data_IF_348848521549
#
_entry.id   IF_348848521549
#
_cell.length_a   1.000
_cell.length_b   1.000
_cell.length_c   1.000
_cell.angle_alpha   90.00
_cell.angle_beta   90.00
_cell.angle_gamma   90.00
#
_symmetry.space_group_name_H-M   'P 1'
#
loop_
_entity.id
_entity.type
_entity.pdbx_description
1 polymer ?
#
# COMPACT_ATOMS: atom_id res chain seq x y z
N UNK A 1 -16.90 2.88 11.12
CA UNK A 1 -18.03 3.48 10.60
C UNK A 1 -17.99 2.57 8.88
N UNK A 2 -17.03 3.80 8.48
CA UNK A 2 -16.87 3.55 7.15
C UNK A 2 -16.57 2.28 6.76
N UNK A 3 -15.18 1.71 7.32
CA UNK A 3 -14.47 0.23 6.75
C UNK A 3 -16.13 -0.73 7.63
N UNK A 4 -16.35 -0.55 8.57
CA UNK A 4 -17.67 -1.20 8.76
C UNK A 4 -18.85 -1.29 7.60
N UNK A 5 -18.92 0.09 7.25
CA UNK A 5 -20.13 -0.18 5.80
C UNK A 5 -19.34 -1.06 4.53
N UNK A 6 -18.10 -0.56 4.61
CA UNK A 6 -17.53 -1.54 3.16
C UNK A 6 -17.66 -2.82 3.27
N UNK A 7 -17.40 -3.27 4.27
CA UNK A 7 -17.47 -4.84 4.95
C UNK A 7 -18.64 -5.39 4.31
N UNK A 8 -19.84 -4.52 5.09
CA UNK A 8 -21.23 -4.68 5.26
C UNK A 8 -21.37 -4.84 3.59
N UNK A 9 -21.70 -3.63 3.08
CA UNK A 9 -21.92 -3.57 1.58
C UNK A 9 -20.85 -4.15 0.79
N UNK A 10 -19.96 -5.14 1.03
CA UNK A 10 -19.35 -5.92 0.19
C UNK A 10 -18.49 -4.85 -1.02
N UNK A 11 -17.55 -4.13 -0.63
CA UNK A 11 -17.10 -2.65 -1.77
C UNK A 11 -15.67 -2.70 -1.42
N UNK A 12 -14.77 -2.53 -2.64
CA UNK A 12 -13.19 -1.85 -2.67
C UNK A 12 -13.40 -0.96 -1.45
N UNK A 13 -12.15 -0.72 -0.28
CA UNK A 13 -12.47 0.25 0.48
C UNK A 13 -10.97 0.99 -0.34
N UNK A 14 -11.53 2.20 -0.18
CA UNK A 14 -9.89 3.05 -0.65
C UNK A 14 -10.09 4.37 0.54
N UNK A 15 -8.39 4.16 1.43
CA UNK A 15 -8.05 5.11 2.14
C UNK A 15 -6.75 6.11 1.57
N UNK A 16 -7.40 7.42 1.54
CA UNK A 16 -6.19 8.61 1.06
C UNK A 16 -5.76 8.93 2.69
N UNK A 17 -4.21 8.85 2.15
CA UNK A 17 -3.29 9.46 3.96
C UNK A 17 -3.12 10.00 4.14
N UNK A 18 -2.68 11.41 4.52
CA UNK A 18 -1.72 12.22 4.76
C UNK A 18 -1.91 12.68 6.50
N UNK A 19 -0.81 11.97 7.47
CA UNK A 19 -0.87 11.85 8.92
C UNK A 19 0.22 11.80 9.59
N UNK A 20 0.30 12.33 10.54
CA UNK A 20 1.61 12.27 11.65
C UNK A 20 1.77 10.95 12.11
N UNK A 21 0.54 10.14 13.01
CA UNK A 21 0.16 9.24 13.76
C UNK A 21 -0.42 9.44 14.24
N UNK A 22 -0.50 8.36 15.94
CA UNK A 22 -1.21 8.88 16.91
C UNK A 22 -0.69 10.18 17.20
N UNK A 23 -2.21 10.97 18.14
CA UNK A 23 -1.37 12.00 19.10
C UNK A 23 -1.19 12.08 20.04
N UNK A 24 0.10 12.15 20.72
CA UNK A 24 0.98 11.91 21.94
C UNK A 24 0.35 12.14 23.06
N UNK A 25 -0.45 13.62 22.82
CA UNK A 25 -1.21 14.05 24.22
C UNK A 25 -2.06 13.54 24.50
N UNK A 26 -3.05 12.47 23.57
CA UNK A 26 -3.92 11.57 23.85
C UNK A 26 -3.60 10.27 24.50
N UNK A 27 -2.45 9.91 24.62
CA UNK A 27 -2.30 9.20 24.95
C UNK A 27 -2.62 7.52 24.46
N UNK A 28 -2.88 6.35 25.31
CA UNK A 28 -3.28 5.42 25.22
C UNK A 28 -4.22 5.25 24.47
N UNK A 29 -5.60 6.52 24.18
CA UNK A 29 -6.77 6.41 23.57
C UNK A 29 -6.44 6.56 22.17
N UNK A 30 -5.56 7.46 21.62
CA UNK A 30 -5.07 7.84 20.20
C UNK A 30 -4.62 6.23 19.46
N UNK A 31 -3.54 5.51 20.60
CA UNK A 31 -3.20 4.29 20.54
C UNK A 31 -4.26 3.24 19.83
N UNK A 32 -5.47 3.00 20.78
CA UNK A 32 -6.61 2.28 20.35
C UNK A 32 -7.42 2.73 19.56
N UNK A 33 -7.37 3.69 19.20
CA UNK A 33 -8.00 4.25 17.84
C UNK A 33 -7.66 3.79 16.77
N UNK A 34 -5.99 3.63 16.44
CA UNK A 34 -5.74 2.59 15.50
C UNK A 34 -5.55 1.66 15.54
N UNK A 35 -5.59 1.21 16.72
CA UNK A 35 -6.31 -0.70 17.11
C UNK A 35 -6.99 -1.04 16.46
N UNK A 36 -8.53 -0.26 16.31
CA UNK A 36 -9.81 -0.56 15.89
C UNK A 36 -9.95 -0.31 14.34
N UNK A 37 -8.77 0.52 13.62
CA UNK A 37 -8.51 0.50 12.07
C UNK A 37 -7.33 -0.94 11.97
N UNK A 38 -6.48 -1.15 12.34
CA UNK A 38 -5.96 -2.20 12.15
C UNK A 38 -6.70 -3.43 11.97
N UNK A 39 -7.72 -3.54 13.09
CA UNK A 39 -8.82 -4.65 13.11
C UNK A 39 -9.40 -4.96 12.39
N UNK A 40 -9.82 -3.40 11.88
CA UNK A 40 -11.11 -3.18 10.65
C UNK A 40 -10.07 -4.09 9.24
N UNK A 41 -8.92 -3.33 8.94
CA UNK A 41 -7.77 -4.32 7.91
C UNK A 41 -7.83 -5.14 8.06
N UNK A 42 -7.54 -5.79 9.05
CA UNK A 42 -7.61 -7.46 9.32
C UNK A 42 -8.86 -8.22 8.82
N UNK A 43 -9.87 -7.83 9.46
CA UNK A 43 -11.43 -8.34 9.13
C UNK A 43 -11.83 -7.81 7.46
N UNK A 44 -10.96 -7.59 7.32
CA UNK A 44 -10.96 -6.81 5.52
C UNK A 44 -10.35 -7.55 4.41
N UNK A 45 -9.34 -8.32 5.53
CA UNK A 45 -8.33 -8.89 3.88
C UNK A 45 -9.05 -10.33 3.67
N UNK A 46 -8.90 -10.67 2.46
CA UNK A 46 -9.34 -11.37 1.07
C UNK A 46 -10.73 -11.30 1.60
N UNK A 47 -11.47 -10.34 1.87
CA UNK A 47 -13.16 -9.93 1.89
C UNK A 47 -13.23 -8.79 1.22
N UNK A 48 -12.74 -8.02 0.86
CA UNK A 48 -12.82 -6.97 -0.08
C UNK A 48 -12.18 -6.47 -0.46
N UNK A 49 -11.24 -6.06 -1.68
CA UNK A 49 -10.21 -5.10 -1.91
C UNK A 49 -9.71 -3.87 -0.86
N UNK A 50 -8.65 -3.58 -1.13
CA UNK A 50 -8.18 -2.75 0.40
C UNK A 50 -7.31 -1.74 -0.43
N UNK A 51 -7.34 -0.34 -1.38
CA UNK A 51 -6.65 0.48 -1.45
C UNK A 51 -6.12 1.39 -0.47
N UNK A 52 -4.79 1.60 -0.19
CA UNK A 52 -3.99 2.86 0.35
C UNK A 52 -3.18 3.95 -0.63
N UNK A 53 -3.77 5.35 -0.84
CA UNK A 53 -3.12 6.08 -1.39
C UNK A 53 -2.36 7.19 -0.47
N UNK A 54 -1.20 7.15 -0.47
CA UNK A 54 -0.58 8.11 0.27
C UNK A 54 -0.29 9.15 -0.82
N UNK A 55 -1.01 10.77 0.08
CA UNK A 55 -0.88 11.42 -0.23
C UNK A 55 -0.48 12.91 0.76
N UNK A 56 0.91 12.29 1.57
CA UNK A 56 1.29 13.01 2.07
C UNK A 56 2.61 12.33 3.61
N UNK A 57 2.83 12.94 4.60
CA UNK A 57 3.30 12.25 5.71
C UNK A 57 2.36 11.22 5.93
N UNK A 58 2.94 9.73 6.11
CA UNK A 58 2.43 8.43 7.00
C UNK A 58 3.22 8.20 7.91
N UNK A 59 3.74 8.76 9.25
CA UNK A 59 4.17 8.18 10.11
C UNK A 59 3.54 7.20 11.44
N UNK A 60 4.56 6.43 12.24
CA UNK A 60 4.48 5.91 12.94
C UNK A 60 2.23 5.10 13.05
N UNK A 61 1.64 5.07 13.50
CA UNK A 61 0.65 4.17 13.40
C UNK A 61 0.04 4.37 12.16
N UNK A 62 -0.37 5.57 11.70
CA UNK A 62 -0.81 6.26 10.16
C UNK A 62 0.33 4.74 8.92
N UNK A 63 1.37 4.84 9.07
CA UNK A 63 1.90 3.84 8.47
C UNK A 63 1.68 2.42 8.71
N UNK A 64 1.38 1.99 9.52
CA UNK A 64 0.74 0.57 9.81
C UNK A 64 -0.69 0.42 9.17
N UNK A 65 -1.38 0.52 8.93
CA UNK A 65 -2.89 0.47 8.38
C UNK A 65 -2.57 0.65 6.69
N UNK A 66 -1.43 1.23 5.97
CA UNK A 66 -1.84 0.96 4.69
C UNK A 66 -0.73 -0.40 4.42
N UNK A 67 0.20 -0.52 5.23
CA UNK A 67 0.90 -1.67 5.05
C UNK A 67 0.11 -3.15 5.40
N UNK A 68 -0.59 -3.05 6.00
CA UNK A 68 -1.98 -4.12 6.19
C UNK A 68 -2.74 -4.07 4.96
N UNK A 69 -2.78 -3.35 4.04
CA UNK A 69 -4.24 -3.15 2.86
C UNK A 69 -3.75 -3.80 1.88
N UNK A 70 -4.41 -4.48 0.23
CA UNK A 70 -3.62 -5.24 -0.33
C UNK A 70 -3.50 -4.16 -1.45
N UNK A 71 -3.26 -3.26 -1.41
CA UNK A 71 -2.52 -1.98 -2.58
C UNK A 71 -2.31 -0.84 -1.70
N UNK A 72 -1.20 -0.36 -1.74
CA UNK A 72 -0.27 0.95 -1.89
C UNK A 72 0.01 1.81 -2.95
N UNK A 73 -0.83 2.97 -3.12
CA UNK A 73 -0.07 3.98 -4.38
C UNK A 73 0.49 5.29 -3.62
N UNK A 74 1.34 5.54 -4.23
CA UNK A 74 2.17 6.37 -3.87
C UNK A 74 2.63 7.96 -5.09
N UNK A 75 2.95 8.79 -4.67
CA UNK A 75 3.18 9.84 -5.65
C UNK A 75 4.13 10.22 -5.44
N UNK A 76 4.93 10.93 -6.11
CA UNK A 76 6.42 11.59 -6.24
C UNK A 76 6.54 12.65 -5.14
N UNK A 77 7.63 12.96 -5.01
CA UNK A 77 7.86 13.65 -3.91
C UNK A 77 6.43 14.60 -3.03
N UNK A 78 5.29 13.72 -3.02
CA UNK A 78 4.28 14.13 -2.21
C UNK A 78 4.27 13.07 -0.86
N UNK A 79 4.35 11.78 -1.25
CA UNK A 79 3.97 10.90 -0.12
C UNK A 79 5.54 10.00 0.62
N UNK A 80 5.26 10.03 2.08
CA UNK A 80 6.19 10.04 2.34
C UNK A 80 5.85 8.36 3.49
N UNK A 81 6.49 8.04 3.98
CA UNK A 81 6.21 6.19 4.60
C UNK A 81 7.55 6.07 5.56
N UNK A 82 7.32 6.20 6.59
CA UNK A 82 8.07 6.05 7.53
C UNK A 82 7.72 5.85 9.37
N UNK A 83 8.28 4.63 10.19
CA UNK A 83 7.44 4.76 11.37
C UNK A 83 8.18 5.62 12.67
N UNK A 84 9.30 6.06 11.87
CA UNK A 84 9.83 7.46 12.80
C UNK A 84 10.50 8.28 12.10
N UNK A 85 9.97 9.74 12.22
CA UNK A 85 10.82 11.10 11.29
C UNK A 85 12.16 11.46 11.22
N UNK A 86 12.98 12.01 10.42
CA UNK A 86 14.19 12.05 10.42
C UNK A 86 14.59 12.76 11.58
N UNK A 87 13.88 13.30 12.60
CA UNK A 87 13.71 13.61 13.65
C UNK A 87 14.24 13.11 14.99
N UNK A 88 13.79 12.29 15.07
CA UNK A 88 13.72 10.94 15.89
C UNK A 88 14.75 10.18 15.72
N UNK A 89 15.25 9.95 14.32
CA UNK A 89 16.59 9.16 14.05
C UNK A 89 17.74 9.92 14.26
N UNK A 90 17.69 11.39 13.71
CA UNK A 90 19.40 12.00 14.49
C UNK A 90 19.24 11.98 15.82
N UNK A 91 18.10 12.21 16.64
CA UNK A 91 18.21 11.95 18.04
C UNK A 91 18.71 10.32 18.70
N UNK A 92 18.35 9.61 17.96
CA UNK A 92 18.57 7.76 18.54
C UNK A 92 19.73 7.69 17.96
N UNK A 93 20.02 8.14 16.44
CA UNK A 93 20.98 7.58 15.85
C UNK A 93 22.58 8.55 15.56
N UNK A 94 22.17 9.71 15.60
CA UNK A 94 23.03 10.61 15.44
C UNK A 94 23.15 11.06 13.96
N UNK A 95 22.35 10.06 12.91
CA UNK A 95 22.30 10.21 11.85
C UNK A 95 21.29 11.16 10.83
N UNK A 96 21.73 12.12 9.89
CA UNK A 96 21.19 13.07 9.49
C UNK A 96 20.64 12.47 8.06
N UNK A 97 19.06 12.22 7.87
CA UNK A 97 19.07 11.79 6.94
C UNK A 97 17.32 12.96 6.50
N UNK A 98 17.06 13.69 5.23
CA UNK A 98 15.88 14.05 4.57
C UNK A 98 14.74 12.78 4.93
N UNK A 99 13.23 13.39 4.13
CA UNK A 99 11.86 12.76 4.59
C UNK A 99 12.21 11.75 3.16
N UNK A 100 12.75 12.25 1.90
CA UNK A 100 12.99 11.74 1.04
C UNK A 100 13.11 10.65 0.96
N UNK A 101 14.74 10.61 1.37
CA UNK A 101 15.56 9.57 1.15
C UNK A 101 14.87 8.85 2.64
N UNK A 102 14.51 9.01 3.67
CA UNK A 102 14.52 8.18 4.21
C UNK A 102 12.97 7.34 4.46
N UNK A 103 12.04 7.51 3.41
CA UNK A 103 10.79 6.87 2.98
C UNK A 103 9.89 7.78 2.16
N UNK A 104 10.36 8.32 1.02
CA UNK A 104 9.75 8.75 0.21
C UNK A 104 9.30 7.60 -0.89
N UNK A 105 8.31 8.47 -2.08
CA UNK A 105 7.57 7.23 -3.21
C UNK A 105 8.61 6.12 -3.81
N UNK A 106 9.94 7.10 -4.07
CA UNK A 106 10.88 6.34 -4.98
C UNK A 106 11.39 4.75 -3.65
N UNK A 107 11.90 5.52 -2.79
CA UNK A 107 12.38 4.36 -1.81
C UNK A 107 11.33 3.29 -1.59
N UNK A 108 10.27 3.36 -1.54
CA UNK A 108 9.24 2.33 -1.25
C UNK A 108 8.82 1.41 -2.39
N UNK A 109 9.11 1.94 -3.73
CA UNK A 109 8.85 1.18 -5.00
C UNK A 109 9.98 0.29 -4.95
N UNK A 110 11.17 1.70 -5.17
CA UNK A 110 12.37 0.82 -6.05
C UNK A 110 13.01 0.10 -4.66
N UNK A 111 13.29 0.45 -3.42
CA UNK A 111 14.08 -0.06 -2.39
C UNK A 111 13.82 -1.27 -1.49
N UNK A 112 12.11 -0.91 -0.74
CA UNK A 112 12.00 -1.71 0.40
C UNK A 112 10.65 -2.66 -0.58
N UNK A 113 9.86 -1.97 -1.39
CA UNK A 113 8.86 -2.98 -2.31
C UNK A 113 7.98 -2.74 -1.42
N UNK A 114 7.61 -1.85 -0.41
CA UNK A 114 6.10 -1.60 0.07
C UNK A 114 5.31 -0.94 -0.47
N UNK A 115 5.61 -0.14 -1.27
CA UNK A 115 3.95 0.67 -2.16
C UNK A 115 4.58 -0.39 -3.76
N UNK A 116 3.36 -0.49 -3.79
CA UNK A 116 3.31 -1.39 -5.31
C UNK A 116 2.92 -0.55 -6.76
N UNK A 117 2.51 1.07 -6.30
CA UNK A 117 2.22 1.62 -7.99
C UNK A 117 2.58 2.73 -7.15
N UNK A 118 3.89 3.44 -8.48
CA UNK A 118 3.82 4.51 -8.40
C UNK A 118 3.24 5.84 -9.28
N UNK A 119 3.01 6.97 -9.17
CA UNK A 119 2.76 7.81 -9.66
C UNK A 119 3.74 9.12 -10.06
N UNK A 120 3.44 9.87 -11.34
CA UNK A 120 4.27 11.55 -11.64
C UNK A 120 3.32 12.47 -10.69
N UNK A 121 2.18 12.36 -10.47
CA UNK A 121 0.66 12.89 -10.44
C UNK A 121 -0.30 12.72 -9.49
N UNK A 122 -1.04 13.20 -8.37
CA UNK A 122 -2.46 12.66 -8.02
C UNK A 122 -3.28 12.14 -8.81
N UNK A 123 -3.14 12.60 -10.40
CA UNK A 123 -4.56 12.51 -11.16
C UNK A 123 -3.76 11.41 -11.97
N UNK A 124 -2.73 11.24 -11.72
CA UNK A 124 -2.25 9.63 -12.50
C UNK A 124 -2.58 8.67 -11.30
N UNK A 125 -2.17 8.88 -10.59
CA UNK A 125 -2.67 8.04 -9.29
C UNK A 125 -3.92 7.65 -9.02
N UNK A 126 -4.81 8.83 -9.33
CA UNK A 126 -6.13 8.36 -9.26
C UNK A 126 -6.99 7.67 -10.98
N UNK A 127 -6.12 8.00 -11.84
CA UNK A 127 -6.13 6.88 -13.08
C UNK A 127 -5.85 5.19 -13.16
N UNK A 128 -4.57 5.53 -12.09
CA UNK A 128 -4.11 3.70 -11.81
C UNK A 128 -5.00 3.26 -10.94
N UNK A 129 -5.70 3.68 -9.83
CA UNK A 129 -6.53 3.21 -9.00
C UNK A 129 -7.83 3.04 -9.76
N UNK A 130 -8.77 3.60 -10.76
CA UNK A 130 -9.50 2.94 -11.33
C UNK A 130 -9.10 2.42 -12.80
N UNK A 131 -7.96 2.11 -12.99
CA UNK A 131 -7.90 1.26 -13.97
C UNK A 131 -7.51 -0.14 -12.92
N UNK A 132 -7.19 -0.37 -11.84
CA UNK A 132 -6.69 -1.30 -11.13
C UNK A 132 -7.93 -2.35 -10.52
N UNK A 133 -9.22 -0.92 -10.11
CA UNK A 133 -10.66 -1.65 -9.84
C UNK A 133 -11.15 -1.86 -11.19
N UNK A 134 -11.24 -1.43 -12.22
CA UNK A 134 -11.08 -2.16 -13.55
C UNK A 134 -10.98 -3.75 -13.82
N UNK A 135 -10.10 -4.29 -12.99
CA UNK A 135 -9.67 -5.64 -13.26
C UNK A 135 -10.41 -6.37 -11.99
N UNK A 136 -10.41 -5.67 -10.46
CA UNK A 136 -10.85 -6.65 -9.61
C UNK A 136 -12.69 -6.66 -9.41
N UNK A 137 -12.69 -7.93 -8.69
CA UNK A 137 -14.09 -8.26 -8.13
C UNK A 137 -14.06 -6.93 -7.13
N UNK A 138 -15.86 -6.59 -6.93
CA UNK A 138 -15.86 -6.11 -5.79
C UNK A 138 -15.36 -6.78 -4.34
N UNK A 139 -15.89 -7.97 -4.30
CA UNK A 139 -15.76 -9.05 -2.96
C UNK A 139 -15.37 -10.06 -3.43
N UNK A 140 -14.62 -10.98 -2.29
CA UNK A 140 -14.36 -12.19 -2.54
C UNK A 140 -14.93 -13.34 -3.36
N UNK A 141 -16.92 -13.08 -3.16
CA UNK A 141 -17.63 -14.23 -4.23
C UNK A 141 -18.19 -13.57 -4.96
N UNK A 142 -17.11 -13.03 -5.99
CA UNK A 142 -17.29 -12.28 -6.95
C UNK A 142 -15.99 -12.98 -7.51
N UNK A 143 -16.16 -12.97 -9.31
CA UNK A 143 -15.53 -13.48 -10.44
C UNK A 143 -14.88 -12.20 -11.01
N UNK A 144 -13.77 -11.63 -11.73
CA UNK A 144 -13.44 -10.51 -12.26
C UNK A 144 -14.38 -10.96 -13.66
N UNK A 145 -14.48 -9.55 -13.98
CA UNK A 145 -15.39 -9.56 -15.40
C UNK A 145 -14.28 -10.09 -16.41
N UNK A 146 -14.47 -10.71 -17.07
CA UNK A 146 -14.13 -11.18 -18.42
C UNK A 146 -13.41 -10.36 -19.16
N UNK A 147 -11.90 -10.05 -19.66
CA UNK A 147 -11.59 -9.43 -20.21
C UNK A 147 -11.06 -9.93 -21.76
N UNK A 148 -11.90 -9.75 -22.83
CA UNK A 148 -11.36 -10.33 -24.28
C UNK A 148 -9.69 -9.70 -24.70
N UNK A 149 -8.96 -10.77 -24.49
CA UNK A 149 -7.39 -10.60 -24.88
C UNK A 149 -7.87 -9.78 -26.28
N UNK A 150 -7.06 -8.89 -26.29
CA UNK A 150 -6.84 -8.53 -28.00
C UNK A 150 -5.83 -8.78 -28.50
N UNK A 151 -4.34 -9.56 -27.79
CA UNK A 151 -3.55 -9.74 -28.87
C UNK A 151 -3.23 -11.45 -28.35
N UNK A 152 -2.72 -12.58 -29.02
CA UNK A 152 -1.90 -13.77 -28.32
C UNK A 152 -0.85 -13.08 -27.21
N UNK A 153 -0.85 -13.87 -26.29
CA UNK A 153 0.11 -13.50 -25.04
C UNK A 153 0.84 -14.27 -25.78
N UNK A 154 2.32 -13.47 -25.86
CA UNK A 154 3.81 -13.82 -26.15
C UNK A 154 3.97 -14.79 -25.52
N UNK A 155 4.81 -16.22 -26.01
CA UNK A 155 5.55 -17.33 -25.76
C UNK A 155 6.49 -17.07 -25.08
N UNK A 156 6.59 -16.84 -23.80
CA UNK A 156 7.75 -16.76 -23.00
C UNK A 156 8.44 -17.93 -23.09
N UNK A 157 9.82 -18.48 -22.94
CA UNK A 157 10.32 -19.43 -22.43
C UNK A 157 10.62 -19.86 -21.10
N UNK A 158 9.69 -20.05 -20.43
CA UNK A 158 9.24 -20.21 -18.76
C UNK A 158 10.33 -21.06 -18.28
N UNK A 159 10.28 -22.02 -19.21
CA UNK A 159 11.58 -23.09 -19.04
C UNK A 159 12.62 -22.67 -18.85
N UNK A 160 13.24 -21.51 -19.22
CA UNK A 160 14.66 -20.72 -18.97
C UNK A 160 14.75 -19.71 -18.06
N UNK A 161 13.46 -19.52 -17.48
CA UNK A 161 13.40 -18.74 -16.49
C UNK A 161 13.93 -19.39 -14.99
N UNK A 162 12.96 -20.22 -15.00
CA UNK A 162 13.01 -20.77 -13.87
C UNK A 162 13.64 -22.54 -14.30
N UNK A 163 14.54 -22.83 -13.35
CA UNK A 163 15.45 -23.77 -13.10
C UNK A 163 14.72 -25.15 -12.07
N UNK A 164 15.41 -26.33 -13.52
CA UNK A 164 14.79 -27.49 -13.08
C UNK A 164 15.16 -28.06 -11.80
N UNK A 165 16.20 -27.18 -11.78
CA UNK A 165 17.13 -27.87 -10.32
C UNK A 165 16.90 -27.14 -9.33
N UNK A 166 15.82 -27.47 -7.79
CA UNK A 166 15.22 -26.43 -7.10
C UNK A 166 16.01 -25.49 -5.90
N UNK A 167 17.70 -26.11 -6.29
CA UNK A 167 18.56 -25.55 -5.31
C UNK A 167 19.33 -24.40 -6.15
N UNK A 168 19.11 -24.34 -7.37
CA UNK A 168 19.75 -22.85 -8.36
C UNK A 168 18.74 -21.47 -8.63
N UNK A 169 19.34 -20.68 -7.50
CA UNK A 169 18.83 -19.61 -7.65
C UNK A 169 18.11 -18.97 -8.79
N UNK A 170 17.05 -18.30 -8.87
CA UNK A 170 16.78 -17.47 -10.07
C UNK A 170 15.82 -16.48 -9.59
N UNK A 171 16.01 -15.23 -10.56
CA UNK A 171 15.25 -13.68 -10.18
C UNK A 171 13.76 -13.76 -11.10
N UNK A 172 12.71 -13.49 -10.87
CA UNK A 172 11.57 -13.42 -11.55
C UNK A 172 10.79 -11.69 -11.78
#
# INVERSE_FOLDING_TARGET
>A
KIMDYALRMRIPLIGINDSGGARIQEGVNSLAGYGEIFFRNTLASGVIPQISVILGPCAGGAVYSPALTDYVFVVDKISKMFITGPEVIKSVLGEEIDMESLGGARVHCETTGNAHFFAESEEECFAQIKKLLSYLPAHNAEKPAPIKASQPLKKYRIDKIVPVDPTTPYDV
#
